data_IF_756998340217
#
_entry.id   IF_756998340217
#
_cell.length_a   1.000
_cell.length_b   1.000
_cell.length_c   1.000
_cell.angle_alpha   90.00
_cell.angle_beta   90.00
_cell.angle_gamma   90.00
#
_symmetry.space_group_name_H-M   'P 1'
#
loop_
_entity.id
_entity.type
_entity.pdbx_description
1 polymer ?
#
# COMPACT_ATOMS: atom_id res chain seq x y z
N UNK A 1 39.78 -16.21 27.63
CA UNK A 1 38.57 -16.46 27.49
C UNK A 1 37.40 -15.66 27.31
N UNK A 2 37.16 -15.16 26.30
CA UNK A 2 36.08 -14.30 25.91
C UNK A 2 34.53 -15.20 26.45
N UNK A 3 33.51 -14.24 27.87
CA UNK A 3 32.69 -14.95 28.06
C UNK A 3 31.30 -14.58 26.58
N UNK A 4 30.68 -15.95 26.25
CA UNK A 4 29.85 -15.31 25.00
C UNK A 4 28.61 -15.50 25.86
N UNK A 5 28.53 -14.36 25.87
CA UNK A 5 26.75 -13.29 26.62
C UNK A 5 25.93 -13.96 26.17
N UNK A 6 25.04 -15.25 26.91
CA UNK A 6 24.35 -15.96 26.42
C UNK A 6 22.90 -15.03 26.52
N UNK A 7 22.78 -14.46 25.28
CA UNK A 7 21.12 -13.96 25.19
C UNK A 7 20.07 -15.02 25.12
N UNK A 8 19.51 -15.39 25.98
CA UNK A 8 17.86 -15.99 25.44
C UNK A 8 17.18 -15.24 24.56
N UNK A 9 17.02 -15.67 23.41
CA UNK A 9 15.75 -14.80 22.36
C UNK A 9 14.37 -14.85 23.53
N UNK A 10 14.32 -13.14 23.59
CA UNK A 10 12.79 -13.16 24.25
C UNK A 10 11.47 -13.93 22.90
N UNK A 11 10.57 -14.37 23.85
CA UNK A 11 9.05 -15.03 22.91
C UNK A 11 8.83 -14.10 22.10
N UNK A 12 8.50 -13.80 21.32
CA UNK A 12 8.04 -12.83 20.14
C UNK A 12 6.31 -13.11 20.27
N UNK A 13 5.68 -12.78 21.35
CA UNK A 13 4.39 -12.45 21.02
C UNK A 13 4.97 -11.24 20.47
N UNK A 14 3.89 -10.29 19.42
CA UNK A 14 4.41 -8.73 19.15
C UNK A 14 3.73 -8.04 20.08
N UNK A 15 4.75 -6.84 20.42
CA UNK A 15 4.80 -6.24 21.97
C UNK A 15 3.47 -5.27 21.60
N UNK A 16 3.19 -4.90 22.58
CA UNK A 16 1.78 -3.78 22.55
C UNK A 16 2.23 -2.55 21.75
N UNK A 17 3.14 -2.23 21.50
CA UNK A 17 3.99 -1.41 20.48
C UNK A 17 3.76 -1.45 19.19
N UNK A 18 3.88 -3.01 18.91
CA UNK A 18 3.23 -3.17 17.74
C UNK A 18 2.06 -3.48 17.25
N UNK A 19 0.79 -3.86 18.33
CA UNK A 19 -0.41 -3.42 18.08
C UNK A 19 -0.77 -2.48 17.92
N UNK A 20 -0.48 -0.90 18.79
CA UNK A 20 -0.44 0.20 19.09
C UNK A 20 -0.05 1.15 17.19
N UNK A 21 0.96 0.61 16.79
CA UNK A 21 1.59 1.24 15.73
C UNK A 21 0.76 0.57 14.67
N UNK A 22 0.30 -1.04 14.67
CA UNK A 22 -0.52 -1.36 13.59
C UNK A 22 -2.32 -0.72 14.07
N UNK A 23 -2.25 -0.68 14.73
CA UNK A 23 -4.37 0.03 15.00
C UNK A 23 -3.69 1.49 14.43
N UNK A 24 -2.67 2.19 15.00
CA UNK A 24 -2.84 3.94 14.70
C UNK A 24 -2.56 3.92 13.04
N UNK A 25 -2.04 2.98 12.62
CA UNK A 25 -1.38 3.32 11.00
C UNK A 25 -2.66 2.85 10.49
N UNK A 26 -3.43 1.83 10.36
CA UNK A 26 -4.99 1.28 10.30
C UNK A 26 -5.30 2.97 10.02
N UNK A 27 -5.94 3.37 11.20
CA UNK A 27 -6.68 4.28 11.39
C UNK A 27 -6.59 5.51 11.09
N UNK A 28 -4.86 6.25 10.72
CA UNK A 28 -4.53 7.03 9.35
C UNK A 28 -4.82 6.71 8.27
N UNK A 29 -4.63 4.90 7.36
CA UNK A 29 -5.52 4.84 6.48
C UNK A 29 -6.67 4.77 6.18
N UNK A 30 -7.73 4.18 7.05
CA UNK A 30 -8.97 4.90 7.16
C UNK A 30 -9.34 5.53 7.06
N UNK A 31 -8.62 7.07 7.20
CA UNK A 31 -9.08 8.17 7.01
C UNK A 31 -9.50 8.35 8.89
N UNK A 32 -10.06 8.31 9.66
CA UNK A 32 -10.28 8.00 11.34
C UNK A 32 -9.55 9.16 11.72
N UNK A 33 -8.06 9.17 11.42
CA UNK A 33 -6.92 9.91 11.88
C UNK A 33 -7.04 10.77 10.40
N UNK A 34 -7.55 12.27 10.53
CA UNK A 34 -7.31 12.86 9.02
C UNK A 34 -6.20 13.53 9.30
N UNK A 35 -5.70 13.88 8.00
CA UNK A 35 -4.11 14.70 7.68
C UNK A 35 -4.21 16.13 8.57
N UNK A 36 -3.49 16.28 9.23
CA UNK A 36 -3.03 17.88 9.46
C UNK A 36 -3.84 17.51 10.89
N UNK A 37 -4.33 16.28 11.58
CA UNK A 37 -5.40 16.04 12.52
C UNK A 37 -4.03 16.06 13.92
N UNK A 38 -4.24 16.94 14.28
CA UNK A 38 -3.59 16.59 16.17
C UNK A 38 -3.86 15.49 16.94
N UNK A 39 -2.51 14.92 17.26
CA UNK A 39 -2.69 13.78 17.98
C UNK A 39 -1.92 13.60 19.49
N UNK A 40 -2.28 13.47 20.55
CA UNK A 40 -1.24 13.34 21.57
C UNK A 40 -1.29 11.41 22.18
N UNK A 41 -0.04 11.49 22.80
CA UNK A 41 -0.09 10.31 23.56
C UNK A 41 -0.50 9.33 24.25
N UNK A 42 -1.54 10.99 25.13
CA UNK A 42 -2.46 10.71 26.09
C UNK A 42 -3.78 9.86 25.31
N UNK A 43 -4.15 11.04 24.44
CA UNK A 43 -5.48 10.25 23.44
C UNK A 43 -5.48 9.18 23.17
N UNK A 44 -4.73 8.75 22.11
CA UNK A 44 -4.02 7.62 21.84
C UNK A 44 -4.06 6.05 22.62
N UNK A 45 -3.53 6.66 23.58
CA UNK A 45 -3.12 5.29 24.99
C UNK A 45 -4.84 5.02 25.75
N UNK A 46 -5.82 6.49 25.87
CA UNK A 46 -6.81 5.64 25.93
C UNK A 46 -7.72 5.51 25.50
N UNK A 47 -7.52 5.89 23.90
CA UNK A 47 -8.61 5.25 23.03
C UNK A 47 -8.36 3.96 22.70
N UNK A 48 -6.68 3.51 22.73
CA UNK A 48 -6.07 1.89 22.51
C UNK A 48 -6.70 0.95 23.78
N UNK A 49 -6.62 2.04 24.94
CA UNK A 49 -6.83 1.05 26.46
C UNK A 49 -5.27 0.41 26.59
N UNK A 50 -4.12 1.34 26.77
CA UNK A 50 -3.35 0.72 26.90
C UNK A 50 -2.58 2.09 27.69
N UNK A 51 -1.32 1.66 27.98
CA UNK A 51 -0.20 2.91 28.90
C UNK A 51 0.38 3.90 27.77
N UNK A 52 0.70 5.04 28.12
CA UNK A 52 1.25 5.85 27.10
C UNK A 52 2.92 5.54 26.54
N UNK A 53 3.85 4.88 27.33
CA UNK A 53 4.88 3.92 26.30
C UNK A 53 4.50 3.00 25.17
N UNK A 54 3.86 2.44 24.86
CA UNK A 54 3.55 1.62 23.89
C UNK A 54 3.50 2.51 22.72
N UNK A 55 2.52 3.30 23.13
CA UNK A 55 1.61 4.25 22.17
C UNK A 55 2.73 5.57 21.47
N UNK A 56 4.07 5.74 22.62
CA UNK A 56 5.25 6.74 22.17
C UNK A 56 6.07 6.06 21.39
N UNK A 57 6.52 4.26 21.44
CA UNK A 57 6.99 4.19 20.53
C UNK A 57 7.00 4.02 18.87
N UNK A 58 5.07 3.51 19.31
CA UNK A 58 4.81 3.11 17.85
C UNK A 58 4.50 4.69 17.35
N UNK A 59 4.19 6.34 17.67
CA UNK A 59 4.44 7.04 17.57
C UNK A 59 5.87 6.97 16.70
N UNK A 60 7.10 7.24 17.44
CA UNK A 60 8.17 7.08 17.02
C UNK A 60 8.14 6.73 15.67
N UNK A 61 7.83 5.77 15.50
CA UNK A 61 8.10 4.55 14.73
C UNK A 61 7.62 4.98 13.22
N UNK A 62 5.86 5.65 13.76
CA UNK A 62 5.47 6.42 12.44
C UNK A 62 5.88 7.48 12.31
N UNK A 63 6.45 8.58 13.11
CA UNK A 63 7.40 9.69 12.61
C UNK A 63 8.81 9.36 12.11
N UNK A 64 9.05 8.07 11.99
CA UNK A 64 10.41 7.75 11.14
C UNK A 64 9.67 7.85 9.69
N UNK A 65 8.44 6.87 9.71
CA UNK A 65 7.70 6.47 8.00
C UNK A 65 7.36 7.89 7.60
N UNK A 66 7.53 9.14 8.02
CA UNK A 66 7.12 10.36 8.09
C UNK A 66 5.05 10.49 8.02
N UNK A 67 4.26 9.57 8.51
CA UNK A 67 2.89 8.91 9.08
C UNK A 67 2.57 10.22 9.86
N UNK A 68 3.76 10.60 11.14
CA UNK A 68 3.09 11.32 11.68
C UNK A 68 4.57 12.71 11.88
N UNK A 69 3.99 13.72 11.87
CA UNK A 69 4.97 14.95 11.93
C UNK A 69 5.41 15.82 13.09
N UNK A 70 6.15 16.25 13.71
CA UNK A 70 6.19 17.19 14.65
C UNK A 70 5.92 18.75 14.33
N UNK A 71 5.12 19.41 14.86
CA UNK A 71 4.75 20.92 14.40
C UNK A 71 5.89 21.68 15.61
N UNK A 72 6.63 23.07 15.01
CA UNK A 72 6.95 23.81 15.83
C UNK A 72 6.84 23.86 16.83
N UNK A 73 5.73 23.52 17.37
CA UNK A 73 5.17 24.09 19.05
C UNK A 73 5.54 22.33 19.68
N UNK A 74 6.11 21.27 18.96
CA UNK A 74 6.19 20.20 19.09
C UNK A 74 5.12 19.49 19.50
N UNK A 75 3.52 19.71 19.05
CA UNK A 75 2.43 18.82 18.87
C UNK A 75 2.99 17.73 17.97
N UNK A 76 2.14 16.93 17.94
CA UNK A 76 2.23 15.44 17.23
C UNK A 76 1.18 15.79 15.98
N UNK A 77 1.63 15.52 15.06
CA UNK A 77 -0.13 15.65 13.94
C UNK A 77 0.16 14.80 12.73
N UNK A 78 -0.76 14.02 12.58
CA UNK A 78 -0.84 13.33 11.23
C UNK A 78 -0.43 14.39 10.51
N UNK A 79 0.50 13.54 9.35
CA UNK A 79 1.52 13.90 8.49
C UNK A 79 0.69 14.26 7.39
N UNK A 80 0.38 16.22 7.04
CA UNK A 80 -0.50 16.53 6.03
C UNK A 80 0.15 16.28 4.73
N UNK A 81 -0.19 15.90 3.89
CA UNK A 81 0.53 15.40 2.76
C UNK A 81 0.13 16.61 1.49
N UNK A 82 1.05 17.50 1.38
CA UNK A 82 0.91 18.65 0.02
C UNK A 82 0.63 17.71 -1.18
N UNK A 83 -0.37 18.17 -1.97
CA UNK A 83 -0.81 17.54 -3.49
C UNK A 83 0.74 16.87 -3.90
N UNK A 84 1.72 18.32 -3.89
CA UNK A 84 3.22 17.74 -4.80
C UNK A 84 3.79 16.55 -4.41
N UNK A 85 3.94 16.29 -2.71
CA UNK A 85 4.17 14.95 -2.24
C UNK A 85 4.00 14.07 -2.81
N UNK A 86 2.53 13.94 -2.75
CA UNK A 86 1.70 12.86 -3.16
C UNK A 86 1.63 12.58 -4.64
N UNK A 87 1.89 13.40 -5.77
CA UNK A 87 1.76 12.71 -6.80
C UNK A 87 3.51 12.05 -6.92
N UNK A 88 4.22 12.99 -6.65
CA UNK A 88 5.89 12.29 -6.21
C UNK A 88 5.96 10.71 -5.39
N UNK A 89 5.43 10.46 -4.33
CA UNK A 89 4.83 9.34 -3.54
C UNK A 89 4.68 8.33 -4.95
N UNK A 90 3.28 8.50 -5.69
CA UNK A 90 2.87 7.92 -6.26
C UNK A 90 3.72 7.64 -7.53
N UNK A 91 4.59 8.15 -7.79
CA UNK A 91 5.27 8.11 -8.91
C UNK A 91 6.42 7.01 -8.24
N UNK A 92 7.08 7.02 -7.18
CA UNK A 92 7.85 5.80 -6.76
C UNK A 92 7.14 4.47 -6.66
N UNK A 93 6.08 4.75 -6.31
CA UNK A 93 5.38 3.22 -5.91
C UNK A 93 5.38 2.49 -7.24
N UNK A 94 5.12 3.58 -8.34
CA UNK A 94 5.21 3.04 -9.56
C UNK A 94 5.99 2.48 -10.24
N UNK A 95 7.15 3.16 -9.85
CA UNK A 95 8.74 1.99 -9.63
C UNK A 95 8.70 1.02 -9.37
N UNK A 96 8.08 1.16 -8.20
CA UNK A 96 8.24 -0.04 -7.41
C UNK A 96 7.13 -1.41 -7.69
N UNK A 97 6.64 -0.84 -7.77
CA UNK A 97 5.43 -2.34 -8.49
C UNK A 97 6.16 -2.98 -9.95
N UNK A 98 6.21 -1.58 -10.87
CA UNK A 98 6.91 -1.94 -11.93
C UNK A 98 8.67 -3.06 -11.67
N UNK A 99 9.10 -2.76 -10.77
CA UNK A 99 10.34 -4.00 -10.29
C UNK A 99 10.05 -5.00 -9.65
N UNK A 100 8.53 -4.89 -8.45
CA UNK A 100 7.91 -6.40 -8.42
C UNK A 100 7.43 -7.11 -9.16
N UNK A 101 6.81 -6.61 -10.34
CA UNK A 101 6.33 -7.68 -11.27
C UNK A 101 7.58 -8.17 -12.02
N UNK A 102 8.66 -7.42 -12.45
CA UNK A 102 9.91 -8.11 -12.90
C UNK A 102 10.57 -8.88 -12.11
N UNK A 103 10.40 -8.92 -10.64
CA UNK A 103 11.23 -9.90 -9.96
C UNK A 103 10.11 -11.21 -10.04
N UNK A 104 9.30 -10.71 -9.98
CA UNK A 104 7.65 -12.17 -9.97
C UNK A 104 8.00 -13.05 -11.57
N UNK A 105 7.86 -12.27 -12.42
CA UNK A 105 8.65 -12.50 -13.51
C UNK A 105 9.80 -13.72 -14.13
N UNK A 106 10.67 -13.26 -13.26
CA UNK A 106 11.68 -14.17 -12.75
C UNK A 106 11.77 -15.52 -11.88
N UNK A 107 10.86 -15.54 -10.91
CA UNK A 107 10.81 -16.03 -9.73
C UNK A 107 9.36 -16.94 -9.61
N UNK A 108 8.29 -16.67 -10.78
CA UNK A 108 6.79 -17.05 -10.73
C UNK A 108 6.77 -18.99 -10.81
N UNK A 109 6.01 -19.78 -10.34
CA UNK A 109 6.07 -21.00 -10.42
C UNK A 109 4.75 -21.17 -11.30
N UNK A 110 4.27 -22.49 -11.18
CA UNK A 110 3.00 -23.01 -11.74
C UNK A 110 1.73 -22.98 -10.97
N UNK A 111 2.12 -23.00 -9.62
CA UNK A 111 1.28 -22.89 -8.65
C UNK A 111 0.71 -21.61 -8.66
N UNK A 112 1.70 -20.22 -8.73
CA UNK A 112 1.00 -19.16 -8.85
C UNK A 112 0.70 -18.83 -9.75
N UNK A 113 1.24 -19.22 -11.26
CA UNK A 113 0.43 -19.03 -12.60
C UNK A 113 -0.70 -19.56 -12.50
N UNK A 114 -0.77 -20.75 -11.71
CA UNK A 114 -2.47 -21.02 -12.35
C UNK A 114 -3.81 -20.04 -11.00
N UNK A 115 -3.18 -19.57 -9.69
CA UNK A 115 -4.05 -19.01 -9.35
C UNK A 115 -4.36 -17.68 -9.74
N UNK A 116 -3.13 -17.36 -10.99
CA UNK A 116 -3.57 -15.93 -11.87
C UNK A 116 -4.73 -16.04 -12.66
N UNK A 117 -4.09 -17.40 -13.27
CA UNK A 117 -5.77 -17.97 -14.12
C UNK A 117 -7.04 -17.82 -13.62
N UNK A 118 -7.02 -18.40 -12.34
CA UNK A 118 -8.43 -18.51 -11.86
C UNK A 118 -8.69 -17.00 -11.54
N UNK A 119 -8.20 -16.20 -10.81
CA UNK A 119 -8.36 -15.06 -11.03
C UNK A 119 -9.14 -13.92 -12.15
N UNK A 120 -8.21 -14.35 -13.08
CA UNK A 120 -8.44 -13.52 -14.34
C UNK A 120 -9.67 -14.24 -14.81
N UNK A 121 -9.64 -15.65 -14.69
CA UNK A 121 -11.29 -15.83 -15.23
C UNK A 121 -12.45 -15.34 -14.64
N UNK A 122 -12.04 -15.55 -13.14
CA UNK A 122 -13.34 -15.24 -12.73
C UNK A 122 -13.50 -13.89 -12.69
N UNK A 123 -12.66 -13.00 -12.86
CA UNK A 123 -12.73 -11.25 -13.36
C UNK A 123 -14.05 -11.15 -14.65
N UNK A 124 -13.07 -11.87 -15.48
CA UNK A 124 -13.46 -12.03 -16.82
C UNK A 124 -15.25 -12.53 -17.15
N UNK A 125 -15.29 -13.74 -16.32
CA UNK A 125 -16.79 -13.93 -16.08
C UNK A 125 -17.79 -13.02 -15.51
N UNK A 126 -16.86 -12.03 -14.54
CA UNK A 126 -17.87 -11.26 -13.42
C UNK A 126 -18.23 -9.96 -14.17
N UNK A 127 -17.19 -9.84 -15.09
CA UNK A 127 -17.68 -8.19 -15.74
C UNK A 127 -19.09 -7.42 -15.76
N UNK A 128 -19.85 -8.62 -16.23
CA UNK A 128 -21.57 -7.87 -16.33
C UNK A 128 -22.50 -8.51 -15.32
N UNK A 129 -22.04 -8.78 -13.94
CA UNK A 129 -22.64 -9.82 -13.06
C UNK A 129 -22.31 -9.79 -11.42
N UNK A 130 -21.57 -9.21 -11.47
CA UNK A 130 -20.08 -8.90 -10.35
C UNK A 130 -20.30 -7.29 -9.32
N UNK A 131 -20.67 -7.22 -8.70
CA UNK A 131 -20.24 -6.02 -8.07
C UNK A 131 -19.11 -5.40 -7.97
N UNK A 132 -18.95 -3.95 -8.25
CA UNK A 132 -17.90 -3.38 -8.32
C UNK A 132 -16.57 -3.86 -7.69
N UNK A 133 -17.03 -3.80 -5.89
CA UNK A 133 -15.80 -4.04 -4.78
C UNK A 133 -15.28 -5.70 -5.35
N UNK A 134 -15.94 -6.32 -5.36
CA UNK A 134 -15.81 -8.02 -5.70
C UNK A 134 -14.70 -7.84 -7.01
N UNK A 135 -14.99 -7.56 -8.02
CA UNK A 135 -13.92 -7.15 -9.22
C UNK A 135 -12.68 -6.58 -8.48
N UNK A 136 -12.92 -5.30 -7.99
CA UNK A 136 -11.71 -4.85 -7.16
C UNK A 136 -11.38 -6.13 -5.93
N UNK A 137 -11.57 -6.98 -5.68
CA UNK A 137 -11.02 -7.85 -4.26
C UNK A 137 -10.35 -8.78 -5.47
N UNK A 138 -10.60 -9.17 -6.57
CA UNK A 138 -9.72 -9.81 -7.39
C UNK A 138 -8.70 -8.96 -8.27
N UNK A 139 -8.79 -7.76 -8.31
CA UNK A 139 -7.40 -7.30 -8.77
C UNK A 139 -6.59 -7.38 -7.59
N UNK A 140 -6.72 -6.97 -6.36
CA UNK A 140 -5.96 -6.86 -5.28
C UNK A 140 -5.62 -8.10 -5.20
N UNK A 141 -6.19 -9.39 -5.02
CA UNK A 141 -5.66 -10.64 -5.16
C UNK A 141 -5.26 -11.03 -6.00
N UNK A 142 -5.02 -10.42 -7.25
CA UNK A 142 -4.43 -10.47 -8.65
C UNK A 142 -2.54 -10.15 -7.77
N UNK A 143 -2.48 -8.87 -7.74
CA UNK A 143 -1.51 -7.97 -7.28
C UNK A 143 -1.04 -8.52 -5.93
N UNK A 144 -1.76 -9.32 -4.89
CA UNK A 144 -0.75 -10.09 -3.85
C UNK A 144 -0.35 -11.44 -4.59
N UNK A 145 -0.36 -12.03 -5.19
CA UNK A 145 -0.04 -13.17 -5.98
C UNK A 145 1.31 -12.50 -6.75
N UNK A 146 1.41 -11.48 -7.15
CA UNK A 146 2.44 -10.89 -7.90
C UNK A 146 3.45 -10.74 -6.96
N UNK A 147 2.84 -10.14 -6.13
CA UNK A 147 3.91 -9.54 -4.50
C UNK A 147 4.53 -10.87 -4.03
N UNK A 148 3.95 -11.82 -3.92
CA UNK A 148 4.37 -13.25 -3.17
C UNK A 148 5.21 -13.94 -4.08
N UNK A 149 5.10 -13.60 -5.40
CA UNK A 149 6.06 -14.51 -6.58
C UNK A 149 7.06 -13.69 -6.55
N UNK A 150 6.98 -12.56 -6.62
CA UNK A 150 8.82 -11.31 -5.90
C UNK A 150 9.45 -12.12 -5.10
N UNK A 151 8.55 -12.66 -4.10
CA UNK A 151 9.84 -13.18 -2.74
C UNK A 151 10.65 -12.07 -2.49
N UNK A 152 10.26 -10.82 -2.27
CA UNK A 152 11.07 -9.61 -1.54
C UNK A 152 10.16 -8.75 -0.70
N UNK A 153 10.82 -9.09 0.45
CA UNK A 153 9.23 -8.58 1.23
C UNK A 153 10.84 -6.86 1.78
N UNK A 154 11.48 -6.74 1.80
CA UNK A 154 11.94 -5.24 1.88
C UNK A 154 10.69 -4.66 0.86
N UNK A 155 10.69 -4.74 -0.41
CA UNK A 155 9.96 -4.20 -1.38
C UNK A 155 8.48 -4.29 -1.20
N UNK A 156 8.32 -5.48 -0.55
CA UNK A 156 6.27 -5.50 -0.23
C UNK A 156 6.40 -4.61 0.85
N UNK A 157 7.01 -4.21 1.56
CA UNK A 157 7.22 -3.06 2.90
C UNK A 157 7.52 -1.71 2.35
N UNK A 158 8.27 -1.67 1.57
CA UNK A 158 8.51 -0.30 0.92
C UNK A 158 6.75 0.33 -0.11
N UNK A 159 6.44 -1.20 -1.04
CA UNK A 159 5.60 -0.90 -1.51
C UNK A 159 3.93 -0.63 -0.74
N UNK A 160 3.85 -1.34 0.21
CA UNK A 160 2.69 -0.59 1.36
C UNK A 160 3.03 0.25 2.42
N UNK A 161 4.13 1.04 2.49
CA UNK A 161 4.39 1.70 3.09
C UNK A 161 3.65 3.02 2.33
N UNK A 162 4.23 3.25 1.18
CA UNK A 162 3.55 4.52 0.12
C UNK A 162 1.92 4.25 -0.35
N UNK A 163 1.33 2.96 0.00
CA UNK A 163 -0.09 2.91 -0.48
C UNK A 163 -0.93 3.31 0.84
N UNK A 164 -0.23 3.43 1.93
CA UNK A 164 -1.25 4.10 3.39
C UNK A 164 -1.34 5.82 3.10
N UNK A 165 -0.04 6.16 2.59
CA UNK A 165 0.21 7.44 2.12
C UNK A 165 -1.07 8.13 0.93
N UNK A 166 -1.54 7.07 0.26
CA UNK A 166 -2.98 7.79 -0.87
C UNK A 166 -3.74 8.06 -0.17
N UNK A 167 -4.24 7.18 0.88
CA UNK A 167 -5.70 7.24 1.88
C UNK A 167 -6.81 7.54 1.10
N UNK A 168 -7.74 7.69 1.69
CA UNK A 168 -9.17 7.84 1.18
C UNK A 168 -9.28 8.84 -0.10
N UNK A 169 -8.80 9.63 -0.40
CA UNK A 169 -8.60 10.00 -1.64
C UNK A 169 -8.32 8.78 -2.88
N UNK A 170 -7.40 8.10 -2.93
CA UNK A 170 -6.77 6.78 -3.58
C UNK A 170 -8.49 6.15 -3.78
N UNK A 171 -8.89 5.42 -2.38
CA UNK A 171 -10.06 4.61 -2.16
C UNK A 171 -11.09 5.30 -3.19
N UNK A 172 -11.52 6.33 -2.73
CA UNK A 172 -12.53 7.00 -3.41
C UNK A 172 -12.37 7.31 -4.99
N UNK A 173 -11.12 7.65 -5.35
CA UNK A 173 -10.90 7.72 -6.91
C UNK A 173 -11.35 6.35 -7.78
N UNK A 174 -10.66 4.65 -6.94
CA UNK A 174 -10.58 3.97 -7.32
C UNK A 174 -12.28 3.19 -7.16
N UNK A 175 -13.14 3.91 -6.57
CA UNK A 175 -14.09 3.01 -6.60
C UNK A 175 -15.11 3.71 -7.30
N UNK A 176 -15.00 5.25 -7.59
CA UNK A 176 -15.62 6.04 -8.58
C UNK A 176 -15.24 4.90 -10.12
N UNK A 177 -14.07 5.03 -10.07
CA UNK A 177 -13.08 4.04 -11.22
C UNK A 177 -13.75 3.00 -11.53
N UNK A 178 -14.13 2.10 -10.83
CA UNK A 178 -14.55 0.89 -11.35
C UNK A 178 -16.27 0.64 -11.28
N UNK A 179 -16.71 1.82 -11.28
CA UNK A 179 -18.19 2.01 -11.62
C UNK A 179 -18.23 2.10 -12.91
N UNK A 180 -17.18 2.55 -13.71
CA UNK A 180 -16.87 2.56 -14.77
C UNK A 180 -16.80 1.49 -15.80
N UNK A 181 -17.27 1.06 -16.43
CA UNK A 181 -16.92 -0.45 -17.37
C UNK A 181 -16.23 -0.55 -18.49
N UNK A 182 -15.91 0.31 -18.93
CA UNK A 182 -14.76 0.64 -19.55
C UNK A 182 -13.49 0.44 -18.95
N UNK A 183 -13.26 2.00 -18.09
CA UNK A 183 -12.23 1.11 -17.19
C UNK A 183 -11.72 0.00 -16.20
N UNK A 184 -12.88 -0.58 -16.21
CA UNK A 184 -12.59 -2.16 -15.40
C UNK A 184 -12.64 -3.07 -16.54
N UNK A 185 -13.07 -2.76 -17.37
CA UNK A 185 -12.12 -3.63 -19.07
C UNK A 185 -11.47 -3.29 -18.95
N UNK A 186 -10.52 -2.65 -19.10
CA UNK A 186 -9.22 -2.39 -19.69
C UNK A 186 -8.28 -2.83 -18.31
N UNK A 187 -8.46 -2.65 -16.99
CA UNK A 187 -7.60 -3.04 -16.04
C UNK A 187 -7.57 -4.97 -16.34
N UNK A 188 -8.94 -5.10 -16.80
CA UNK A 188 -8.71 -6.44 -16.61
C UNK A 188 -7.95 -6.85 -17.80
N UNK A 189 -8.04 -6.77 -18.66
CA UNK A 189 -7.37 -6.51 -19.80
C UNK A 189 -5.67 -6.61 -19.83
N UNK A 190 -5.28 -5.39 -18.69
CA UNK A 190 -4.03 -4.98 -18.11
C UNK A 190 -3.27 -6.46 -17.62
N UNK A 191 -4.06 -6.81 -16.52
CA UNK A 191 -3.88 -8.10 -15.62
C UNK A 191 -3.90 -9.19 -16.25
N UNK A 192 -4.12 -9.12 -18.03
CA UNK A 192 -4.44 -10.60 -18.74
C UNK A 192 -2.95 -10.21 -19.34
N UNK A 193 -2.40 -9.28 -19.74
CA UNK A 193 -1.18 -8.67 -21.13
C UNK A 193 -0.69 -8.92 -19.08
N UNK A 194 -0.38 -8.47 -18.29
CA UNK A 194 0.90 -8.98 -17.41
C UNK A 194 0.45 -10.14 -17.07
N UNK A 195 -0.44 -11.29 -16.88
CA UNK A 195 -0.61 -12.51 -16.60
C UNK A 195 0.53 -12.85 -17.49
N UNK A 196 0.50 -13.13 -18.63
CA UNK A 196 1.01 -13.12 -20.05
C UNK A 196 2.39 -13.23 -19.95
N UNK A 197 2.78 -11.98 -19.55
CA UNK A 197 4.50 -11.97 -19.53
C UNK A 197 5.13 -12.51 -18.29
N UNK A 198 4.29 -12.59 -17.31
CA UNK A 198 4.70 -13.56 -16.40
C UNK A 198 4.48 -15.30 -16.51
N UNK A 199 3.97 -15.61 -17.40
CA UNK A 199 4.11 -16.90 -17.56
C UNK A 199 4.97 -17.79 -18.78
N UNK A 200 5.63 -16.17 -19.78
CA UNK A 200 6.63 -16.20 -20.57
C UNK A 200 8.11 -15.74 -19.86
N UNK A 201 8.14 -15.80 -18.58
CA UNK A 201 9.23 -15.51 -17.61
C UNK A 201 9.43 -13.82 -18.24
N UNK A 202 9.06 -13.23 -18.95
CA UNK A 202 9.39 -11.96 -19.75
C UNK A 202 9.75 -10.55 -19.02
N UNK A 203 11.09 -10.31 -17.91
CA UNK A 203 10.66 -9.39 -17.08
C UNK A 203 10.49 -8.19 -17.42
N UNK A 204 11.34 -7.50 -18.85
CA UNK A 204 11.29 -6.36 -19.33
C UNK A 204 9.62 -6.16 -19.45
N UNK A 205 8.67 -7.09 -19.96
CA UNK A 205 7.49 -6.85 -20.28
C UNK A 205 6.77 -6.79 -19.40
N UNK A 206 6.97 -7.60 -18.49
CA UNK A 206 6.23 -7.77 -16.92
C UNK A 206 6.50 -6.08 -16.28
N UNK A 207 7.76 -5.73 -16.28
CA UNK A 207 8.09 -4.69 -15.67
C UNK A 207 7.25 -3.33 -16.31
N UNK A 208 6.94 -3.55 -17.45
CA UNK A 208 6.44 -2.38 -18.48
C UNK A 208 5.61 -2.32 -18.77
N UNK A 209 4.39 -3.50 -18.53
CA UNK A 209 2.95 -3.40 -18.34
C UNK A 209 2.53 -3.21 -17.35
N UNK A 210 3.23 -3.40 -15.79
CA UNK A 210 3.25 -3.07 -14.21
C UNK A 210 2.77 -1.80 -14.58
N UNK A 211 4.13 -0.92 -14.78
CA UNK A 211 4.28 0.27 -15.20
C UNK A 211 3.22 1.48 -15.57
N UNK A 212 2.91 0.67 -16.98
CA UNK A 212 1.71 1.11 -17.26
C UNK A 212 0.01 1.17 -16.52
N UNK A 213 -0.05 0.03 -15.96
CA UNK A 213 -1.00 -0.66 -15.30
C UNK A 213 -1.41 0.30 -13.89
N UNK A 214 -0.70 0.29 -13.13
CA UNK A 214 -0.33 1.36 -11.66
C UNK A 214 -0.06 2.59 -12.08
N UNK A 215 -0.02 3.52 -13.02
CA UNK A 215 -0.25 4.44 -13.65
C UNK A 215 -1.48 4.90 -13.70
N UNK A 216 -2.05 4.00 -14.77
CA UNK A 216 -3.36 4.23 -14.86
C UNK A 216 -4.82 4.13 -13.93
N UNK A 217 -3.90 4.08 -12.79
CA UNK A 217 -4.73 3.87 -11.29
C UNK A 217 -3.86 5.04 -10.90
N UNK A 218 -3.65 5.80 -11.26
CA UNK A 218 -3.07 7.19 -10.23
C UNK A 218 -4.74 8.18 -10.77
N UNK A 219 -5.28 8.53 -9.04
CA UNK A 219 -6.07 9.41 -9.01
C UNK A 219 -5.65 11.17 -10.17
N UNK A 220 -6.52 11.27 -10.77
CA UNK A 220 -6.77 12.25 -11.36
C UNK A 220 -6.67 13.54 -10.53
N UNK A 221 -5.55 13.80 -10.21
CA UNK A 221 -5.06 14.68 -9.44
C UNK A 221 -5.42 16.29 -9.51
N UNK A 222 -6.45 16.98 -9.05
CA UNK A 222 -7.06 18.15 -9.39
C UNK A 222 -5.88 19.41 -9.67
N UNK A 223 -5.73 20.04 -11.06
CA UNK A 223 -4.63 21.22 -11.06
C UNK A 223 -3.88 21.77 -9.75
N UNK A 224 -2.99 21.87 -9.48
CA UNK A 224 -2.19 22.62 -8.39
C UNK A 224 -2.76 24.15 -8.33
N UNK A 225 -3.37 23.97 -7.34
CA UNK A 225 -3.66 25.49 -6.62
C UNK A 225 -2.54 26.74 -6.62
N UNK A 226 -2.70 27.49 -7.36
CA UNK A 226 -1.39 28.50 -6.96
C UNK A 226 -1.24 28.51 -5.65
N UNK A 227 -0.13 28.51 -5.43
CA UNK A 227 0.11 29.46 -3.83
C UNK A 227 -0.43 30.58 -4.22
N UNK A 228 -1.15 30.82 -3.19
CA UNK A 228 -1.31 32.15 -2.05
C UNK A 228 -0.20 32.89 -1.48
N UNK A 229 0.57 33.22 -2.27
CA UNK A 229 1.39 33.95 -1.69
C UNK A 229 1.39 34.78 -0.53
N UNK A 230 0.97 34.93 0.70
CA UNK A 230 0.66 35.62 1.60
C UNK A 230 2.07 35.92 2.39
#
# INVERSE_FOLDING_TARGET
MAETTGLQPLARTGSLAEHAYSAIRKSIAEGELAPGAQVTERKLAADLGVSPTPVREALRKLEHEGLVERSDSRRLRIAAQPGETLEELMEIEILLRAAEARLAARKIGDEALARLQELLERAEAGLETVAPHELMALARAFDAVVADAAANPPLRRMIESFAILGGDERVRTVEQDVADAEWTRGRIADHIAIYGALRDHDEERAETLMRRHARSAMPHLPPKRPAENG
#
